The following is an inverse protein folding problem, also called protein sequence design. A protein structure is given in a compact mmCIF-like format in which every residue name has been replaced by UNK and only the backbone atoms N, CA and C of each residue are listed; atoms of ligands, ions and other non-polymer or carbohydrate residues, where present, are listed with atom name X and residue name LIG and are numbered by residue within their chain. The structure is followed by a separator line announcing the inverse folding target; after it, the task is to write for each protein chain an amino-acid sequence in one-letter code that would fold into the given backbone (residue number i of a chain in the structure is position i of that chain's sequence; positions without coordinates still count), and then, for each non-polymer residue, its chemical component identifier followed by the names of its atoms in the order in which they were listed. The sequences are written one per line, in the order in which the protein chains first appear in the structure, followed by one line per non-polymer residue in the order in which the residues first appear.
data_IF_380374764199
#
_entry.id   IF_380374764199
#
_cell.length_a   1.000
_cell.length_b   1.000
_cell.length_c   1.000
_cell.angle_alpha   90.00
_cell.angle_beta   90.00
_cell.angle_gamma   90.00
#
_symmetry.space_group_name_H-M   'P 1'
#
loop_
_entity.id
_entity.type
_entity.pdbx_description
1 polymer ?
#
# COMPACT_ATOMS: atom_id res chain seq x y z
N UNK A 1 -13.48 8.93 -9.37
CA UNK A 1 -12.18 9.59 -9.78
C UNK A 1 -10.93 9.20 -9.09
N UNK A 2 -10.84 9.84 -7.52
CA UNK A 2 -9.00 9.21 -7.10
C UNK A 2 -8.78 7.89 -7.56
N UNK A 3 -9.61 6.60 -7.47
CA UNK A 3 -9.25 4.99 -7.81
C UNK A 3 -8.91 5.17 -9.19
N UNK A 4 -9.72 5.61 -10.40
CA UNK A 4 -9.24 5.39 -11.55
C UNK A 4 -7.31 6.32 -11.69
N UNK A 5 -7.35 7.25 -11.11
CA UNK A 5 -6.41 8.04 -11.15
C UNK A 5 -4.83 7.17 -10.76
N UNK A 6 -5.65 6.54 -9.86
CA UNK A 6 -4.59 5.71 -8.47
C UNK A 6 -4.27 4.89 -9.44
N UNK A 7 -5.13 3.92 -10.41
CA UNK A 7 -5.03 2.79 -10.99
C UNK A 7 -4.16 2.99 -12.03
N UNK A 8 -3.88 4.34 -13.18
CA UNK A 8 -3.62 4.74 -14.19
C UNK A 8 -2.21 4.72 -13.72
N UNK A 9 -1.80 5.19 -12.36
CA UNK A 9 -0.44 5.44 -11.84
C UNK A 9 0.11 4.45 -11.68
N UNK A 10 -0.31 3.23 -11.14
CA UNK A 10 0.46 2.20 -10.89
C UNK A 10 0.40 1.74 -12.09
N UNK A 11 -0.48 1.63 -12.85
CA UNK A 11 0.22 1.01 -14.38
C UNK A 11 1.05 2.03 -15.02
N UNK A 12 1.55 3.09 -14.98
CA UNK A 12 2.55 3.91 -15.52
C UNK A 12 3.35 3.61 -14.56
N UNK A 13 4.01 3.42 -13.39
CA UNK A 13 5.12 2.93 -13.04
C UNK A 13 5.43 1.47 -13.28
N UNK A 14 4.38 0.63 -13.23
CA UNK A 14 4.26 -0.94 -13.75
C UNK A 14 5.02 -0.70 -15.15
N UNK A 15 4.64 -0.12 -15.60
CA UNK A 15 5.42 0.11 -17.27
C UNK A 15 6.65 0.38 -18.01
N UNK A 16 6.95 1.91 -16.95
CA UNK A 16 7.98 2.59 -16.49
C UNK A 16 9.39 1.29 -16.35
N UNK A 17 8.90 0.71 -15.38
CA UNK A 17 9.58 -0.07 -14.62
C UNK A 17 10.61 -1.50 -15.34
N UNK A 18 9.67 -1.71 -16.23
CA UNK A 18 9.74 -2.74 -17.22
C UNK A 18 11.23 -2.35 -17.58
N UNK A 19 11.50 -0.84 -18.27
CA UNK A 19 12.43 -0.59 -18.92
C UNK A 19 13.75 -0.45 -18.02
N UNK A 20 13.95 -0.67 -16.68
CA UNK A 20 14.76 -0.85 -15.85
C UNK A 20 15.32 -2.15 -15.80
N UNK A 21 14.30 -3.34 -16.37
CA UNK A 21 14.71 -4.45 -15.74
C UNK A 21 15.98 -5.04 -15.37
N UNK A 22 16.15 -5.25 -13.86
CA UNK A 22 17.49 -5.92 -13.59
C UNK A 22 17.53 -7.24 -13.70
N UNK A 23 18.29 -8.11 -14.73
CA UNK A 23 18.64 -9.59 -14.82
C UNK A 23 19.03 -9.89 -13.75
N UNK A 24 18.32 -10.86 -12.82
CA UNK A 24 19.16 -11.34 -11.36
C UNK A 24 19.83 -12.73 -11.99
N UNK A 25 21.01 -13.12 -12.13
CA UNK A 25 21.49 -14.35 -12.11
C UNK A 25 20.67 -14.92 -10.97
N UNK A 26 20.18 -16.13 -11.01
CA UNK A 26 19.61 -16.97 -9.78
C UNK A 26 20.92 -17.87 -9.93
N UNK A 27 21.19 -18.56 -8.50
CA UNK A 27 22.16 -19.28 -8.20
C UNK A 27 22.18 -20.65 -8.95
N UNK A 28 21.10 -20.97 -10.01
CA UNK A 28 21.30 -21.98 -10.87
C UNK A 28 21.43 -21.60 -12.20
N UNK A 29 22.11 -20.17 -12.23
CA UNK A 29 22.44 -19.76 -13.39
C UNK A 29 21.14 -19.13 -14.77
N UNK A 30 19.88 -19.19 -13.92
CA UNK A 30 18.89 -18.71 -14.83
C UNK A 30 18.51 -17.24 -14.77
N UNK A 31 18.29 -16.63 -15.70
CA UNK A 31 17.74 -15.00 -15.71
C UNK A 31 16.58 -14.87 -15.70
N UNK A 32 16.07 -14.56 -13.81
CA UNK A 32 14.94 -14.51 -13.71
C UNK A 32 14.46 -12.59 -13.86
N UNK A 33 13.59 -12.39 -14.86
CA UNK A 33 12.72 -11.28 -14.86
C UNK A 33 12.31 -10.74 -14.20
N UNK A 34 12.46 -10.01 -12.98
CA UNK A 34 11.48 -9.21 -11.89
C UNK A 34 10.86 -8.28 -12.88
N UNK A 35 9.74 -8.81 -12.82
CA UNK A 35 8.56 -7.99 -12.97
C UNK A 35 8.00 -7.09 -11.93
N UNK A 36 7.81 -6.24 -11.79
CA UNK A 36 7.45 -4.28 -10.80
C UNK A 36 5.93 -5.02 -10.79
N UNK A 37 5.14 -5.56 -9.49
CA UNK A 37 4.15 -5.38 -9.31
C UNK A 37 3.04 -4.36 -8.86
N UNK A 38 1.67 -4.63 -9.09
CA UNK A 38 1.09 -3.67 -8.28
C UNK A 38 0.56 -3.33 -6.87
N UNK A 39 0.93 -4.26 -6.13
CA UNK A 39 1.60 -4.60 -4.44
C UNK A 39 3.15 -3.58 -4.31
N UNK A 40 3.81 -3.68 -5.08
CA UNK A 40 4.79 -2.73 -5.47
C UNK A 40 4.87 -0.64 -5.83
N UNK A 41 3.83 -0.73 -6.74
CA UNK A 41 3.39 0.08 -7.39
C UNK A 41 2.82 0.91 -6.35
N UNK A 42 1.35 0.46 -5.65
CA UNK A 42 1.09 0.81 -4.75
C UNK A 42 1.33 1.42 -3.77
N UNK A 43 2.53 0.69 -3.01
CA UNK A 43 3.04 0.95 -2.10
C UNK A 43 4.31 2.11 -1.94
N UNK A 44 5.27 2.70 -3.62
CA UNK A 44 5.26 3.70 -3.79
C UNK A 44 4.19 4.68 -3.92
N UNK A 45 3.44 4.40 -4.63
CA UNK A 45 2.44 5.67 -4.75
C UNK A 45 1.75 6.17 -3.84
N UNK A 46 1.28 5.21 -2.82
CA UNK A 46 0.06 5.92 -1.47
C UNK A 46 1.94 6.31 -0.28
N UNK A 47 2.60 5.47 -0.48
CA UNK A 47 3.64 6.00 0.43
C UNK A 47 4.44 7.54 0.02
N UNK A 48 4.29 8.21 -1.30
CA UNK A 48 4.71 9.34 -1.73
C UNK A 48 3.40 10.14 -1.30
N UNK A 49 2.26 9.39 -1.54
CA UNK A 49 1.05 10.62 -0.95
C UNK A 49 0.87 11.10 0.47
N UNK A 50 1.18 9.71 1.06
CA UNK A 50 1.70 9.75 2.71
C UNK A 50 2.57 10.85 3.18
N UNK A 51 3.41 11.03 2.58
CA UNK A 51 4.14 11.91 2.76
C UNK A 51 4.02 13.63 2.41
N UNK A 52 3.28 13.60 1.23
CA UNK A 52 2.92 14.80 0.58
C UNK A 52 2.32 15.62 1.76
N UNK A 53 1.42 14.28 2.09
CA UNK A 53 0.10 14.83 2.92
C UNK A 53 0.84 15.65 4.52
N UNK A 54 1.54 14.05 5.06
CA UNK A 54 2.72 14.77 6.52
C UNK A 54 3.04 16.09 6.46
N UNK A 55 3.72 16.03 5.46
CA UNK A 55 5.06 17.31 5.34
C UNK A 55 4.04 18.63 4.65
N UNK A 56 2.70 18.32 4.90
CA UNK A 56 1.59 19.75 5.05
C UNK A 56 2.20 20.47 3.42
N UNK A 57 2.79 20.11 2.77
CA UNK A 57 3.29 20.44 1.27
C UNK A 57 2.26 21.31 0.59
N UNK A 58 2.69 22.77 0.84
CA UNK A 58 1.32 23.99 0.69
C UNK A 58 0.40 23.84 -0.85
N UNK A 59 1.45 23.37 -2.16
CA UNK A 59 1.01 22.95 -3.33
C UNK A 59 -0.34 22.00 -3.43
N UNK A 60 -0.07 21.10 -2.58
CA UNK A 60 -1.25 20.04 -2.38
C UNK A 60 -2.13 20.25 -1.61
N UNK A 61 -3.20 20.47 -1.73
CA UNK A 61 -4.89 20.49 -0.58
C UNK A 61 -4.86 18.66 -0.97
N UNK A 62 -5.34 18.23 0.19
CA UNK A 62 -5.71 17.27 0.74
C UNK A 62 -7.42 17.10 1.09
N UNK A 63 -7.86 18.17 1.17
CA UNK A 63 -9.48 18.09 2.10
C UNK A 63 -10.25 17.82 1.44
N UNK A 64 -10.18 17.87 0.06
CA UNK A 64 -11.53 16.96 -0.43
C UNK A 64 -11.21 15.91 -1.18
N UNK A 65 -10.01 15.10 -0.42
CA UNK A 65 -9.59 14.10 -1.35
C UNK A 65 -9.36 12.97 -0.39
N UNK A 66 -8.94 13.38 1.49
CA UNK A 66 -8.38 12.80 2.37
C UNK A 66 -9.20 11.10 2.67
N UNK A 67 -10.45 11.25 2.65
CA UNK A 67 -11.16 9.95 2.75
C UNK A 67 -11.04 9.17 1.85
N UNK A 68 -10.56 9.43 0.59
CA UNK A 68 -10.82 8.94 -0.46
C UNK A 68 -9.04 8.11 -0.83
N UNK A 69 -8.02 9.10 0.01
CA UNK A 69 -7.22 8.60 -0.06
C UNK A 69 -6.78 6.75 0.51
N UNK A 70 -5.65 5.96 -0.48
CA UNK A 70 -5.36 4.86 -0.23
C UNK A 70 -4.40 4.67 0.94
N UNK A 71 -4.52 3.64 1.64
CA UNK A 71 -3.48 3.30 2.68
C UNK A 71 -2.36 2.58 1.82
N UNK A 72 -0.65 3.04 2.23
CA UNK A 72 0.29 1.91 2.20
C UNK A 72 0.42 0.66 1.88
N UNK A 73 -0.10 -0.14 1.48
CA UNK A 73 -0.51 -1.87 2.32
C UNK A 73 0.72 -2.44 2.21
N UNK A 74 1.31 -3.20 3.06
CA UNK A 74 2.54 -3.97 3.84
C UNK A 74 2.03 -4.81 4.60
N UNK A 75 2.86 -5.92 4.76
CA UNK A 75 2.83 -6.81 5.61
C UNK A 75 2.09 -6.62 7.45
N UNK A 76 2.95 -5.29 8.07
CA UNK A 76 1.75 -4.79 9.45
C UNK A 76 0.91 -4.00 8.77
N UNK A 77 0.54 -3.72 7.99
CA UNK A 77 -1.13 -3.13 7.64
C UNK A 77 -1.64 -4.19 7.55
N UNK A 78 -1.67 -5.59 6.70
CA UNK A 78 -2.55 -6.31 6.94
C UNK A 78 -2.64 -7.05 8.16
N UNK A 79 -1.76 -7.43 9.06
CA UNK A 79 -1.79 -7.34 10.37
C UNK A 79 -2.51 -6.61 11.23
N UNK A 80 -2.97 -5.12 11.20
CA UNK A 80 -3.47 -4.26 11.19
C UNK A 80 -4.66 -4.27 11.11
N UNK A 81 -4.82 -4.08 9.47
CA UNK A 81 -6.30 -4.20 9.09
C UNK A 81 -7.01 -5.28 9.53
N UNK A 82 -6.52 -7.13 9.68
CA UNK A 82 -6.94 -8.01 10.45
C UNK A 82 -7.39 -7.94 11.63
N UNK A 83 -6.70 -7.31 13.04
CA UNK A 83 -6.79 -7.12 14.36
C UNK A 83 -7.97 -5.81 14.70
N UNK A 84 -7.71 -4.57 13.82
CA UNK A 84 -8.49 -3.77 14.65
C UNK A 84 -9.58 -3.41 13.41
N UNK A 85 -9.57 -3.39 12.61
CA UNK A 85 -11.29 -3.23 10.95
C UNK A 85 -11.66 -4.94 10.80
N UNK A 86 -11.14 -5.87 11.52
CA UNK A 86 -11.54 -7.32 11.02
C UNK A 86 -11.62 -7.28 9.61
N UNK A 87 -10.80 -7.06 8.76
CA UNK A 87 -11.16 -7.43 7.48
C UNK A 87 -9.99 -8.24 6.93
N UNK A 88 -10.37 -9.57 6.38
CA UNK A 88 -9.54 -10.07 5.83
C UNK A 88 -8.54 -9.99 5.05
N UNK A 89 -7.07 -10.50 4.65
CA UNK A 89 -6.08 -10.14 3.97
C UNK A 89 -7.26 -10.47 2.75
N UNK A 90 -6.89 -10.23 1.37
CA UNK A 90 -7.54 -10.36 -0.05
C UNK A 90 -6.86 -11.69 -0.78
N UNK A 91 -5.26 -11.53 -0.57
CA UNK A 91 -4.68 -12.42 -0.94
C UNK A 91 -3.72 -13.35 -0.19
N UNK A 92 -3.23 -14.81 -0.74
CA UNK A 92 -2.13 -15.23 -0.29
C UNK A 92 -0.92 -14.90 -0.31
N UNK A 93 -0.79 -14.32 -1.53
CA UNK A 93 0.84 -13.79 -1.60
C UNK A 93 1.65 -12.86 -0.73
N UNK A 94 2.82 -12.59 -1.17
CA UNK A 94 3.36 -11.32 -0.09
C UNK A 94 2.52 -10.25 -0.69
N UNK A 95 2.43 -8.91 -0.05
CA UNK A 95 2.03 -7.93 -0.51
C UNK A 95 2.90 -7.49 -2.28
N UNK A 96 4.19 -7.88 -1.56
CA UNK A 96 4.54 -7.13 -2.88
C UNK A 96 5.04 -8.02 -3.85
N UNK A 97 4.26 -9.35 -3.99
CA UNK A 97 3.90 -10.42 -5.36
C UNK A 97 2.43 -9.98 -5.91
N UNK A 98 1.92 -9.02 -5.00
CA UNK A 98 0.08 -9.21 -5.22
C UNK A 98 0.20 -8.47 -6.55
N UNK A 99 -0.55 -9.29 -7.46
CA UNK A 99 -0.68 -8.45 -9.00
C UNK A 99 -2.16 -8.16 -9.45
N UNK A 100 -2.89 -8.38 -8.70
CA UNK A 100 -4.59 -8.07 -8.94
C UNK A 100 -4.44 -6.57 -8.18
N UNK A 101 -5.15 -5.73 -9.05
CA UNK A 101 -5.14 -4.04 -8.82
C UNK A 101 -6.98 -4.33 -8.34
N UNK A 102 -7.98 -5.38 -9.30
CA UNK A 102 -9.43 -5.15 -8.61
C UNK A 102 -9.51 -5.74 -7.08
N UNK A 103 -8.89 -6.69 -6.88
CA UNK A 103 -8.51 -7.44 -5.47
C UNK A 103 -8.27 -6.24 -4.44
N UNK A 104 -6.97 -5.43 -5.18
CA UNK A 104 -6.26 -4.25 -3.82
C UNK A 104 -7.53 -3.16 -3.87
N UNK A 105 -8.34 -2.84 -5.08
CA UNK A 105 -9.34 -1.30 -4.84
C UNK A 105 -10.44 -2.34 -3.86
N UNK A 106 -10.72 -3.56 -3.85
CA UNK A 106 -11.88 -3.87 -3.06
C UNK A 106 -11.41 -4.10 -1.61
N UNK A 107 -9.94 -4.10 -1.34
CA UNK A 107 -9.58 -4.14 -0.37
C UNK A 107 -9.42 -2.93 0.40
N UNK A 108 -8.90 -1.96 -0.28
CA UNK A 108 -9.31 -0.46 -0.40
C UNK A 108 -10.54 0.00 0.25
N UNK A 109 -11.34 -0.21 -0.89
CA UNK A 109 -12.90 0.45 -0.35
C UNK A 109 -13.47 -0.50 1.30
N UNK A 110 -13.14 -1.63 1.48
CA UNK A 110 -13.42 -1.83 2.52
C UNK A 110 -13.44 -1.81 4.17
N UNK A 111 -11.44 -1.15 3.55
CA UNK A 111 -11.14 -0.32 4.42
C UNK A 111 -11.35 0.92 4.90
N UNK A 112 -12.15 1.65 3.45
CA UNK A 112 -12.71 3.12 3.88
C UNK A 112 -13.92 3.07 4.47
N UNK A 113 -14.65 1.82 3.92
CA UNK A 113 -16.37 1.57 4.25
C UNK A 113 -15.97 1.81 5.89
N UNK A 114 -15.44 0.88 6.29
CA UNK A 114 -14.82 0.93 7.57
C UNK A 114 -15.03 2.07 8.70
N UNK A 115 -13.72 2.94 8.21
CA UNK A 115 -12.92 4.20 8.52
C UNK A 115 -13.93 5.03 8.42
N UNK A 116 -14.82 5.02 7.94
CA UNK A 116 -15.96 5.88 7.05
C UNK A 116 -17.01 6.35 8.66
N UNK A 117 -17.36 5.02 8.93
CA UNK A 117 -18.12 4.80 9.75
C UNK A 117 -17.54 5.62 11.32
N UNK A 118 -16.14 5.89 11.68
CA UNK A 118 -15.61 6.49 12.76
C UNK A 118 -15.02 7.56 12.39
N UNK A 119 -15.12 8.28 10.99
CA UNK A 119 -15.24 9.64 10.89
C UNK A 119 -13.32 9.63 10.81
N UNK A 120 -12.67 8.39 10.61
CA UNK A 120 -11.44 8.36 10.44
C UNK A 120 -10.72 8.33 9.14
N UNK A 121 -9.50 9.05 8.52
CA UNK A 121 -9.08 9.28 7.20
C UNK A 121 -8.38 8.05 6.96
N UNK A 122 -8.35 7.54 5.95
CA UNK A 122 -7.82 6.21 5.78
C UNK A 122 -6.02 6.27 6.05
N UNK A 123 -5.00 7.71 6.16
CA UNK A 123 -3.62 7.66 6.19
C UNK A 123 -3.76 7.96 7.50
N UNK A 124 -4.77 8.51 8.11
CA UNK A 124 -4.19 9.10 9.14
C UNK A 124 -4.51 7.58 10.46
N UNK A 125 -5.51 7.11 10.09
CA UNK A 125 -5.51 5.47 10.70
C UNK A 125 -4.47 4.37 10.33
N UNK A 126 -3.85 4.45 9.43
CA UNK A 126 -2.68 3.66 8.88
C UNK A 126 -1.51 4.08 9.71
N UNK A 127 -1.20 5.33 9.91
CA UNK A 127 0.16 6.08 10.41
C UNK A 127 -0.32 5.70 11.87
N UNK A 128 -0.76 5.67 12.67
CA UNK A 128 -1.48 5.20 13.53
C UNK A 128 -0.91 3.77 14.06
N UNK A 129 -1.62 2.82 13.37
CA UNK A 129 -1.60 1.25 13.59
C UNK A 129 -0.55 0.92 12.98
N UNK A 130 0.41 1.53 11.72
CA UNK A 130 1.85 1.21 11.66
C UNK A 130 2.66 1.13 12.69
N UNK A 131 2.62 2.10 13.23
CA UNK A 131 3.63 2.28 13.53
C UNK A 131 3.58 1.67 15.36
N UNK A 132 1.95 1.30 15.50
CA UNK A 132 1.82 0.45 16.41
C UNK A 132 2.80 -1.22 16.30
N UNK A 133 2.09 -1.51 15.20
CA UNK A 133 2.82 -2.85 14.57
C UNK A 133 4.31 -3.43 14.86
N UNK A 134 4.79 -1.94 13.91
CA UNK A 134 5.87 -2.11 14.02
C UNK A 134 6.93 -1.95 15.65
N UNK A 135 6.40 -1.20 16.66
CA UNK A 135 6.85 -1.38 18.06
C UNK A 135 6.46 -3.12 18.17
N UNK A 136 5.73 -3.60 18.33
CA UNK A 136 5.33 -4.97 18.22
C UNK A 136 6.20 -5.79 17.89
N UNK A 137 6.35 -5.79 17.12
CA UNK A 137 7.26 -6.43 16.40
C UNK A 137 9.22 -6.00 17.26
N UNK A 138 9.78 -4.89 16.73
CA UNK A 138 10.83 -4.52 17.51
C UNK A 138 10.83 -5.29 18.81
N UNK A 139 9.49 -5.29 19.70
CA UNK A 139 9.61 -5.43 21.03
C UNK A 139 9.95 -7.47 21.66
N UNK A 140 9.61 -8.03 19.97
CA UNK A 140 9.93 -9.74 19.96
C UNK A 140 11.04 -9.98 20.16
N UNK A 141 11.96 -9.10 19.15
CA UNK A 141 13.28 -9.08 18.85
C UNK A 141 14.11 -9.24 19.85
N UNK A 142 13.76 -8.54 20.68
CA UNK A 142 14.35 -8.51 22.13
C UNK A 142 14.70 -9.38 22.95
N UNK A 143 13.31 -10.34 23.33
CA UNK A 143 13.41 -11.55 23.89
C UNK A 143 13.95 -12.48 23.17
#
# INVERSE_FOLDING_TARGET
EFDIWHRRLCNNIIKKSKKIEKIKETDEGKEEKIQFTYGQAQKWLNMTIKYLYMLEVKEYSFDNVIMWLHIPVDNFIFKAVKEELNIKRPTKVSWSRWNNYDEYLEYQNDIRKKLKEEDISPLRWEFENWLNEAEKEAQKVKK
#
